data_IF_746592207868
#
_entry.id   IF_746592207868
#
_cell.length_a   1.000
_cell.length_b   1.000
_cell.length_c   1.000
_cell.angle_alpha   90.00
_cell.angle_beta   90.00
_cell.angle_gamma   90.00
#
_symmetry.space_group_name_H-M   'P 1'
#
loop_
_entity.id
_entity.type
_entity.pdbx_description
1 polymer ?
2 non-polymer ?
3 non-polymer ?
4 non-polymer ?
5 non-polymer ?
6 water ?
#
# COMPACT_ATOMS: atom_id res chain seq x y z
N UNK A 6 -1.49 -26.58 -22.90
CA UNK A 6 -1.82 -25.27 -22.33
C UNK A 6 -2.55 -25.42 -21.00
N UNK A 7 -2.78 -26.65 -20.57
CA UNK A 7 -3.38 -26.95 -19.27
C UNK A 7 -2.23 -27.28 -18.31
N UNK A 8 -1.91 -26.42 -17.36
CA UNK A 8 -0.77 -26.72 -16.48
C UNK A 8 -1.10 -27.81 -15.48
N UNK A 9 -0.07 -28.56 -15.09
CA UNK A 9 -0.23 -29.64 -14.13
C UNK A 9 0.78 -29.51 -13.01
N UNK A 10 0.42 -29.94 -11.79
CA UNK A 10 1.38 -29.91 -10.66
C UNK A 10 2.35 -31.09 -10.74
N UNK A 11 3.24 -31.00 -11.72
CA UNK A 11 4.26 -32.02 -11.98
C UNK A 11 5.61 -31.32 -12.10
N UNK A 12 6.61 -31.82 -11.38
CA UNK A 12 7.99 -31.34 -11.46
C UNK A 12 8.85 -32.61 -11.56
N UNK A 13 9.32 -32.89 -12.76
CA UNK A 13 10.12 -34.09 -12.95
C UNK A 13 9.33 -35.34 -12.61
N UNK A 14 9.85 -36.14 -11.67
CA UNK A 14 9.16 -37.34 -11.23
C UNK A 14 8.29 -37.12 -9.99
N UNK A 15 8.03 -35.86 -9.63
CA UNK A 15 7.21 -35.52 -8.48
C UNK A 15 5.89 -34.91 -8.96
N UNK A 16 4.85 -35.09 -8.15
CA UNK A 16 3.55 -34.55 -8.48
C UNK A 16 2.76 -35.47 -9.39
N UNK A 17 1.63 -34.96 -9.89
CA UNK A 17 0.71 -35.75 -10.71
C UNK A 17 -0.30 -34.82 -11.36
N UNK A 18 -1.06 -35.36 -12.32
CA UNK A 18 -2.12 -34.56 -12.93
C UNK A 18 -3.27 -34.35 -11.96
N UNK A 19 -3.98 -33.23 -12.12
CA UNK A 19 -5.18 -32.97 -11.32
C UNK A 19 -6.33 -33.79 -11.88
N UNK A 20 -7.00 -34.55 -11.02
CA UNK A 20 -8.07 -35.44 -11.45
C UNK A 20 -9.47 -34.95 -11.09
N UNK A 21 -9.58 -33.91 -10.26
CA UNK A 21 -10.88 -33.39 -9.82
C UNK A 21 -11.17 -32.08 -10.55
N UNK A 22 -12.40 -31.58 -10.52
CA UNK A 22 -12.68 -30.27 -11.10
C UNK A 22 -11.83 -29.19 -10.44
N UNK A 23 -11.39 -28.24 -11.26
CA UNK A 23 -10.34 -27.31 -10.82
C UNK A 23 -10.54 -25.93 -11.44
N UNK A 24 -9.75 -24.98 -10.95
CA UNK A 24 -9.76 -23.59 -11.40
C UNK A 24 -8.52 -23.36 -12.27
N UNK A 25 -8.65 -23.60 -13.58
CA UNK A 25 -7.46 -23.53 -14.42
C UNK A 25 -7.00 -22.08 -14.59
N UNK A 26 -7.94 -21.12 -14.60
CA UNK A 26 -7.56 -19.71 -14.73
C UNK A 26 -6.70 -19.26 -13.56
N UNK A 27 -7.06 -19.66 -12.34
CA UNK A 27 -6.23 -19.30 -11.20
C UNK A 27 -4.91 -20.06 -11.21
N UNK A 28 -4.92 -21.34 -11.64
CA UNK A 28 -3.66 -22.07 -11.72
C UNK A 28 -2.70 -21.40 -12.69
N UNK A 29 -3.21 -20.87 -13.81
CA UNK A 29 -2.34 -20.17 -14.75
C UNK A 29 -1.75 -18.90 -14.16
N UNK A 30 -2.46 -18.26 -13.22
CA UNK A 30 -1.94 -17.07 -12.57
C UNK A 30 -0.90 -17.39 -11.50
N UNK A 31 -0.86 -18.63 -11.02
CA UNK A 31 -0.04 -19.04 -9.88
C UNK A 31 0.93 -20.17 -10.24
N UNK A 32 1.76 -20.00 -11.27
CA UNK A 32 2.58 -21.14 -11.71
C UNK A 32 3.57 -21.62 -10.65
N UNK A 33 4.06 -20.72 -9.81
CA UNK A 33 5.04 -21.07 -8.78
C UNK A 33 4.39 -21.55 -7.50
N UNK A 34 3.06 -21.62 -7.49
CA UNK A 34 2.33 -22.27 -6.41
C UNK A 34 1.80 -23.64 -6.83
N UNK A 35 1.29 -23.78 -8.05
CA UNK A 35 0.97 -25.12 -8.57
C UNK A 35 2.23 -25.98 -8.68
N UNK A 36 3.34 -25.39 -9.12
CA UNK A 36 4.62 -26.08 -9.19
C UNK A 36 5.68 -25.21 -8.50
N UNK A 37 5.81 -25.33 -7.19
CA UNK A 37 6.77 -24.49 -6.45
C UNK A 37 8.21 -24.86 -6.77
N UNK A 38 9.15 -23.99 -6.45
CA UNK A 38 10.57 -24.39 -6.49
C UNK A 38 10.81 -25.57 -5.56
N UNK A 39 11.75 -26.44 -5.95
CA UNK A 39 12.06 -27.56 -5.07
C UNK A 39 12.71 -27.10 -3.77
N UNK A 40 13.19 -25.85 -3.72
CA UNK A 40 13.81 -25.28 -2.53
C UNK A 40 12.80 -24.76 -1.50
N UNK A 41 11.51 -24.68 -1.85
CA UNK A 41 10.50 -24.37 -0.85
C UNK A 41 10.41 -25.51 0.17
N UNK A 42 9.99 -25.19 1.39
CA UNK A 42 9.79 -26.19 2.43
C UNK A 42 8.98 -25.63 3.59
N UNK A 43 8.08 -26.45 4.13
CA UNK A 43 7.52 -26.21 5.45
C UNK A 43 6.29 -25.30 5.43
N UNK A 44 5.63 -25.26 6.59
CA UNK A 44 4.45 -24.41 6.76
C UNK A 44 4.84 -22.94 6.83
N UNK A 45 4.23 -22.13 5.95
CA UNK A 45 4.39 -20.68 5.92
C UNK A 45 2.99 -20.09 5.72
N UNK A 46 2.68 -19.00 6.43
CA UNK A 46 1.37 -18.37 6.30
C UNK A 46 1.15 -17.84 4.88
N UNK A 47 -0.14 -17.68 4.51
CA UNK A 47 -0.43 -17.06 3.22
C UNK A 47 0.01 -15.60 3.19
N UNK A 48 0.67 -15.20 2.09
CA UNK A 48 1.16 -13.83 2.00
C UNK A 48 0.68 -13.14 0.74
N UNK A 49 -0.52 -13.52 0.26
CA UNK A 49 -1.03 -13.00 -1.01
C UNK A 49 -2.55 -12.90 -0.97
N UNK A 50 -3.11 -11.77 -1.41
CA UNK A 50 -4.56 -11.65 -1.52
C UNK A 50 -4.89 -10.63 -2.63
N UNK A 51 -5.94 -10.92 -3.42
CA UNK A 51 -6.31 -10.07 -4.54
C UNK A 51 -7.50 -9.17 -4.18
N UNK A 52 -7.40 -7.88 -4.53
CA UNK A 52 -8.57 -7.01 -4.40
C UNK A 52 -9.75 -7.53 -5.22
N UNK A 53 -9.49 -8.28 -6.31
CA UNK A 53 -10.60 -8.82 -7.09
C UNK A 53 -11.40 -9.86 -6.33
N UNK A 54 -10.87 -10.39 -5.23
CA UNK A 54 -11.57 -11.33 -4.39
C UNK A 54 -12.29 -10.64 -3.21
N UNK A 55 -12.55 -9.34 -3.32
CA UNK A 55 -13.22 -8.62 -2.24
C UNK A 55 -14.51 -7.99 -2.73
N UNK A 56 -15.41 -7.77 -1.77
CA UNK A 56 -16.67 -7.09 -1.99
C UNK A 56 -16.43 -5.62 -2.32
N UNK A 57 -17.05 -5.14 -3.40
CA UNK A 57 -16.90 -3.75 -3.81
C UNK A 57 -18.13 -2.95 -3.40
N UNK A 58 -17.93 -1.96 -2.54
CA UNK A 58 -19.00 -1.06 -2.15
C UNK A 58 -19.20 0.00 -3.24
N UNK A 59 -20.37 -0.02 -3.89
CA UNK A 59 -20.67 0.90 -4.99
C UNK A 59 -21.55 2.05 -4.47
N UNK A 60 -21.21 3.27 -4.85
CA UNK A 60 -22.00 4.44 -4.45
C UNK A 60 -22.18 5.35 -5.66
N UNK A 61 -23.10 6.31 -5.54
CA UNK A 61 -23.18 7.35 -6.56
C UNK A 61 -21.94 8.22 -6.43
N UNK A 62 -21.03 8.10 -7.38
CA UNK A 62 -19.76 8.80 -7.32
C UNK A 62 -18.52 7.92 -7.28
N UNK A 63 -18.65 6.61 -7.08
CA UNK A 63 -17.42 5.82 -7.07
C UNK A 63 -17.59 4.48 -6.35
N UNK A 64 -16.48 3.95 -5.86
CA UNK A 64 -16.50 2.67 -5.16
C UNK A 64 -15.32 2.54 -4.21
N UNK A 65 -15.40 1.55 -3.33
CA UNK A 65 -14.31 1.25 -2.41
C UNK A 65 -14.34 -0.23 -2.03
N UNK A 66 -13.16 -0.86 -2.03
CA UNK A 66 -13.01 -2.24 -1.61
C UNK A 66 -11.75 -2.34 -0.75
N UNK A 67 -11.70 -3.32 0.16
CA UNK A 67 -10.63 -3.35 1.15
C UNK A 67 -10.04 -4.73 1.33
N UNK A 68 -8.75 -4.76 1.70
CA UNK A 68 -8.06 -5.97 2.11
C UNK A 68 -7.55 -5.72 3.52
N UNK A 69 -8.06 -6.48 4.48
CA UNK A 69 -7.77 -6.28 5.90
C UNK A 69 -7.31 -7.59 6.52
N UNK A 70 -7.10 -7.56 7.83
CA UNK A 70 -6.71 -8.77 8.56
C UNK A 70 -7.77 -9.85 8.46
N UNK A 71 -9.01 -9.48 8.11
CA UNK A 71 -10.07 -10.47 7.91
C UNK A 71 -9.92 -11.21 6.59
N UNK A 72 -9.11 -10.69 5.66
CA UNK A 72 -8.78 -11.31 4.40
C UNK A 72 -7.38 -11.93 4.42
N UNK A 73 -6.43 -11.23 5.02
CA UNK A 73 -5.01 -11.58 4.98
C UNK A 73 -4.51 -11.52 6.42
N UNK A 74 -4.64 -12.62 7.17
CA UNK A 74 -4.47 -12.51 8.64
C UNK A 74 -3.03 -12.30 9.07
N UNK A 75 -2.05 -12.57 8.20
CA UNK A 75 -0.65 -12.28 8.56
C UNK A 75 -0.45 -10.77 8.74
N UNK A 76 -1.27 -9.94 8.09
CA UNK A 76 -1.08 -8.49 8.12
C UNK A 76 -1.97 -7.91 9.22
N UNK A 77 -1.47 -8.01 10.46
CA UNK A 77 -2.21 -7.50 11.61
C UNK A 77 -2.05 -6.00 11.78
N UNK A 78 -0.99 -5.40 11.24
CA UNK A 78 -0.67 -4.02 11.53
C UNK A 78 -1.06 -3.05 10.42
N UNK A 79 -1.45 -3.54 9.25
CA UNK A 79 -1.70 -2.69 8.10
C UNK A 79 -2.89 -3.22 7.33
N UNK A 80 -3.73 -2.31 6.84
CA UNK A 80 -4.86 -2.68 5.98
C UNK A 80 -4.96 -1.66 4.84
N UNK A 81 -5.76 -1.98 3.82
CA UNK A 81 -5.73 -1.12 2.64
C UNK A 81 -7.10 -1.04 1.98
N UNK A 82 -7.38 0.12 1.39
CA UNK A 82 -8.59 0.35 0.59
C UNK A 82 -8.18 0.82 -0.80
N UNK A 83 -8.80 0.22 -1.82
CA UNK A 83 -8.73 0.69 -3.21
C UNK A 83 -10.00 1.53 -3.42
N UNK A 84 -9.84 2.84 -3.60
CA UNK A 84 -10.98 3.74 -3.71
C UNK A 84 -10.98 4.45 -5.07
N UNK A 85 -12.17 4.63 -5.63
CA UNK A 85 -12.36 5.25 -6.93
C UNK A 85 -13.40 6.36 -6.81
N UNK A 86 -13.09 7.52 -7.40
CA UNK A 86 -14.01 8.66 -7.40
C UNK A 86 -14.20 9.15 -8.83
N UNK A 87 -15.45 9.39 -9.20
CA UNK A 87 -15.77 10.02 -10.48
C UNK A 87 -15.44 11.51 -10.43
N UNK A 88 -15.37 12.17 -11.58
CA UNK A 88 -15.02 13.60 -11.58
C UNK A 88 -15.93 14.41 -10.68
N UNK A 89 -15.32 15.20 -9.79
CA UNK A 89 -16.06 16.04 -8.87
C UNK A 89 -16.59 15.33 -7.63
N UNK A 90 -16.62 14.00 -7.62
CA UNK A 90 -17.23 13.28 -6.51
C UNK A 90 -16.41 13.43 -5.24
N UNK A 91 -17.09 13.39 -4.10
CA UNK A 91 -16.53 13.70 -2.79
C UNK A 91 -16.56 12.45 -1.91
N UNK A 92 -15.43 12.13 -1.30
CA UNK A 92 -15.36 11.25 -0.14
C UNK A 92 -15.60 12.11 1.09
N UNK A 93 -16.74 11.89 1.72
CA UNK A 93 -17.28 12.76 2.77
C UNK A 93 -16.28 13.03 3.88
N UNK A 94 -16.25 14.28 4.34
CA UNK A 94 -15.49 14.70 5.51
C UNK A 94 -15.62 13.67 6.65
N UNK A 95 -14.45 13.21 7.14
CA UNK A 95 -14.42 12.12 8.12
C UNK A 95 -13.06 12.08 8.82
N UNK A 96 -12.95 11.22 9.83
CA UNK A 96 -11.64 10.93 10.43
C UNK A 96 -11.64 9.49 10.92
N UNK A 97 -10.46 9.01 11.30
CA UNK A 97 -10.26 7.62 11.71
C UNK A 97 -9.37 7.59 12.94
N UNK A 98 -9.41 6.47 13.68
CA UNK A 98 -8.39 6.25 14.70
C UNK A 98 -7.02 6.01 14.09
N UNK A 99 -6.99 5.40 12.90
CA UNK A 99 -5.74 5.07 12.24
C UNK A 99 -5.17 6.25 11.46
N UNK A 100 -3.84 6.27 11.34
CA UNK A 100 -3.19 7.11 10.34
C UNK A 100 -3.48 6.54 8.95
N UNK A 101 -3.52 7.43 7.97
CA UNK A 101 -3.84 7.08 6.59
C UNK A 101 -2.73 7.56 5.67
N UNK A 102 -2.21 6.65 4.85
CA UNK A 102 -1.24 6.95 3.81
C UNK A 102 -1.88 6.63 2.45
N UNK A 103 -1.54 7.40 1.42
CA UNK A 103 -2.17 7.17 0.12
C UNK A 103 -1.18 7.36 -1.03
N UNK A 104 -1.39 6.58 -2.09
CA UNK A 104 -0.69 6.72 -3.36
C UNK A 104 -1.71 6.92 -4.48
N UNK A 105 -1.55 8.00 -5.26
CA UNK A 105 -2.46 8.31 -6.36
C UNK A 105 -2.01 7.55 -7.60
N UNK A 106 -2.80 6.54 -7.98
CA UNK A 106 -2.46 5.71 -9.15
C UNK A 106 -2.96 6.34 -10.44
N UNK A 107 -4.19 6.85 -10.43
CA UNK A 107 -4.84 7.40 -11.61
C UNK A 107 -5.51 8.73 -11.26
N UNK A 108 -5.38 9.71 -12.15
CA UNK A 108 -6.18 10.92 -12.02
C UNK A 108 -5.61 11.93 -11.03
N UNK A 109 -6.52 12.65 -10.36
CA UNK A 109 -6.09 13.69 -9.43
C UNK A 109 -7.24 14.03 -8.49
N UNK A 110 -6.89 14.63 -7.36
CA UNK A 110 -7.90 14.95 -6.36
C UNK A 110 -7.43 16.11 -5.50
N UNK A 111 -8.40 16.78 -4.89
CA UNK A 111 -8.14 17.81 -3.89
C UNK A 111 -8.41 17.22 -2.51
N UNK A 112 -7.50 17.43 -1.58
CA UNK A 112 -7.68 16.97 -0.21
C UNK A 112 -7.74 18.17 0.72
N UNK A 113 -8.49 18.01 1.80
CA UNK A 113 -8.46 18.96 2.91
C UNK A 113 -8.10 18.23 4.19
N UNK A 114 -7.45 18.95 5.11
CA UNK A 114 -7.22 18.44 6.46
C UNK A 114 -7.13 19.65 7.39
N UNK A 115 -7.63 19.48 8.61
CA UNK A 115 -7.50 20.51 9.64
C UNK A 115 -6.82 19.84 10.84
N UNK A 116 -5.88 20.53 11.47
CA UNK A 116 -5.15 19.89 12.55
C UNK A 116 -5.74 20.30 13.92
N UNK A 117 -5.11 19.81 14.99
CA UNK A 117 -5.64 20.03 16.32
C UNK A 117 -5.38 21.44 16.84
N UNK A 118 -4.71 22.29 16.07
CA UNK A 118 -4.61 23.70 16.40
C UNK A 118 -5.50 24.55 15.51
N UNK A 119 -6.36 23.91 14.70
CA UNK A 119 -7.28 24.63 13.86
C UNK A 119 -6.69 25.15 12.58
N UNK A 120 -5.55 24.62 12.15
CA UNK A 120 -4.90 25.09 10.93
C UNK A 120 -5.30 24.20 9.76
N UNK A 121 -5.57 24.82 8.63
CA UNK A 121 -6.10 24.14 7.44
C UNK A 121 -5.00 23.92 6.41
N UNK A 122 -5.05 22.77 5.73
CA UNK A 122 -4.17 22.47 4.61
C UNK A 122 -5.06 21.93 3.49
N UNK A 123 -4.99 22.57 2.31
CA UNK A 123 -5.78 22.17 1.15
C UNK A 123 -4.82 22.10 -0.02
N UNK A 124 -4.85 20.99 -0.77
CA UNK A 124 -3.88 20.79 -1.84
C UNK A 124 -4.43 19.82 -2.87
N UNK A 125 -3.89 19.91 -4.09
CA UNK A 125 -4.21 19.01 -5.18
C UNK A 125 -3.11 17.96 -5.31
N UNK A 126 -3.53 16.72 -5.57
CA UNK A 126 -2.67 15.54 -5.65
C UNK A 126 -2.83 14.93 -7.03
N UNK A 127 -1.73 14.61 -7.72
CA UNK A 127 -1.79 13.97 -9.01
C UNK A 127 -1.13 12.60 -8.99
N UNK A 128 -1.07 11.98 -10.17
CA UNK A 128 -0.49 10.64 -10.28
C UNK A 128 0.94 10.64 -9.77
N UNK A 129 1.24 9.65 -8.92
CA UNK A 129 2.55 9.53 -8.31
C UNK A 129 2.75 10.33 -7.04
N UNK A 130 1.75 11.10 -6.61
CA UNK A 130 1.84 11.86 -5.38
C UNK A 130 1.28 11.05 -4.21
N UNK A 131 1.66 11.42 -3.01
CA UNK A 131 1.22 10.80 -1.76
C UNK A 131 0.47 11.79 -0.90
N UNK A 132 -0.33 11.26 0.04
CA UNK A 132 -0.69 12.05 1.21
C UNK A 132 -0.54 11.19 2.46
N UNK A 133 -0.51 11.84 3.62
CA UNK A 133 -0.47 11.16 4.91
C UNK A 133 -1.27 11.99 5.88
N UNK A 134 -2.30 11.39 6.47
CA UNK A 134 -3.15 12.07 7.44
C UNK A 134 -2.93 11.42 8.80
N UNK A 135 -2.34 12.13 9.76
CA UNK A 135 -2.13 11.53 11.09
C UNK A 135 -3.44 11.10 11.73
N UNK A 136 -3.31 10.16 12.67
CA UNK A 136 -4.46 9.61 13.38
C UNK A 136 -5.37 10.72 13.91
N UNK A 137 -6.67 10.55 13.69
CA UNK A 137 -7.69 11.41 14.26
C UNK A 137 -7.87 12.77 13.60
N UNK A 138 -7.01 13.13 12.59
CA UNK A 138 -7.22 14.47 12.00
C UNK A 138 -8.21 14.38 10.85
N UNK A 139 -9.16 15.30 10.79
CA UNK A 139 -10.28 15.16 9.85
C UNK A 139 -9.92 15.63 8.44
N UNK A 140 -10.46 14.93 7.44
CA UNK A 140 -10.03 15.16 6.07
C UNK A 140 -11.14 14.82 5.10
N UNK A 141 -10.91 15.15 3.83
CA UNK A 141 -11.82 14.86 2.73
C UNK A 141 -11.02 14.67 1.46
N UNK A 142 -11.65 14.07 0.45
CA UNK A 142 -11.07 13.89 -0.89
C UNK A 142 -12.13 14.29 -1.89
N UNK A 143 -11.74 15.04 -2.92
CA UNK A 143 -12.67 15.36 -4.01
C UNK A 143 -11.92 15.19 -5.32
N UNK A 144 -12.43 14.31 -6.19
CA UNK A 144 -11.75 14.08 -7.47
C UNK A 144 -11.90 15.30 -8.37
N UNK A 145 -10.88 15.54 -9.20
CA UNK A 145 -10.91 16.63 -10.18
C UNK A 145 -11.43 16.08 -11.52
N UNK A 146 -11.09 16.74 -12.63
CA UNK A 146 -11.82 16.51 -13.88
C UNK A 146 -11.55 15.16 -14.52
N UNK A 147 -10.48 14.47 -14.15
CA UNK A 147 -10.25 13.13 -14.67
C UNK A 147 -10.82 12.03 -13.77
N UNK A 148 -11.41 12.39 -12.63
CA UNK A 148 -11.70 11.39 -11.62
C UNK A 148 -10.39 11.01 -10.91
N UNK A 149 -10.47 9.99 -10.06
CA UNK A 149 -9.28 9.57 -9.34
C UNK A 149 -9.43 8.12 -8.91
N UNK A 150 -8.30 7.39 -8.88
CA UNK A 150 -8.30 6.07 -8.26
C UNK A 150 -6.99 5.91 -7.52
N UNK A 151 -7.06 5.45 -6.27
CA UNK A 151 -5.91 5.54 -5.40
C UNK A 151 -5.95 4.41 -4.38
N UNK A 152 -4.79 4.18 -3.77
CA UNK A 152 -4.62 3.15 -2.76
C UNK A 152 -4.45 3.84 -1.41
N UNK A 153 -5.28 3.47 -0.44
CA UNK A 153 -5.14 3.96 0.93
C UNK A 153 -4.55 2.84 1.78
N UNK A 154 -3.64 3.19 2.68
CA UNK A 154 -3.08 2.23 3.64
C UNK A 154 -3.28 2.79 5.04
N UNK A 155 -3.82 1.97 5.94
CA UNK A 155 -4.10 2.38 7.31
C UNK A 155 -3.25 1.59 8.26
N UNK A 156 -2.78 2.24 9.33
CA UNK A 156 -1.81 1.55 10.19
C UNK A 156 -2.46 0.73 11.32
N UNK A 157 -3.54 0.02 10.99
CA UNK A 157 -4.07 -1.06 11.83
C UNK A 157 -4.75 -2.06 10.91
N UNK A 158 -4.36 -3.34 11.02
CA UNK A 158 -4.95 -4.33 10.14
C UNK A 158 -6.42 -4.59 10.38
N UNK A 159 -6.93 -4.23 11.55
CA UNK A 159 -8.34 -4.45 11.86
C UNK A 159 -9.24 -3.34 11.37
N UNK A 160 -8.73 -2.42 10.56
CA UNK A 160 -9.53 -1.36 9.96
C UNK A 160 -10.90 -1.89 9.52
N UNK A 161 -11.96 -1.24 10.00
CA UNK A 161 -13.31 -1.72 9.78
C UNK A 161 -14.27 -0.55 9.76
N UNK A 162 -15.55 -0.86 9.63
CA UNK A 162 -16.59 0.17 9.69
C UNK A 162 -16.49 0.99 10.98
N UNK A 163 -15.99 0.39 12.06
CA UNK A 163 -15.90 1.02 13.36
C UNK A 163 -14.69 1.94 13.50
N UNK A 164 -13.88 2.07 12.44
CA UNK A 164 -12.69 2.90 12.47
C UNK A 164 -12.97 4.33 12.04
N UNK A 165 -14.10 4.58 11.40
CA UNK A 165 -14.29 5.80 10.63
C UNK A 165 -15.53 6.58 11.07
N UNK A 166 -15.33 7.85 11.35
CA UNK A 166 -16.33 8.79 11.83
C UNK A 166 -16.71 9.84 10.79
N UNK A 167 -17.91 9.75 10.23
CA UNK A 167 -18.37 10.64 9.18
C UNK A 167 -19.11 11.85 9.77
N UNK A 168 -18.86 13.02 9.19
CA UNK A 168 -19.51 14.27 9.62
C UNK A 168 -21.02 14.14 9.73
N UNK A 169 -21.68 13.69 8.65
CA UNK A 169 -23.14 13.68 8.66
C UNK A 169 -23.70 12.56 9.54
N UNK A 170 -22.92 11.47 9.72
CA UNK A 170 -23.35 10.40 10.62
C UNK A 170 -23.32 10.87 12.06
N UNK A 171 -22.25 11.56 12.46
CA UNK A 171 -22.18 12.12 13.81
C UNK A 171 -23.36 13.03 14.06
N UNK A 172 -23.63 13.96 13.14
CA UNK A 172 -24.72 14.90 13.36
C UNK A 172 -26.08 14.21 13.38
N UNK A 173 -26.25 13.15 12.57
CA UNK A 173 -27.53 12.46 12.53
C UNK A 173 -27.81 11.72 13.84
N UNK A 174 -26.78 11.47 14.65
CA UNK A 174 -26.92 10.75 15.91
C UNK A 174 -26.58 11.63 17.10
N UNK A 175 -26.78 12.94 16.95
CA UNK A 175 -26.64 13.94 18.01
C UNK A 175 -28.00 14.62 18.19
N UNK A 176 -28.48 14.82 19.42
CA UNK A 176 -29.80 15.46 19.56
C UNK A 176 -29.80 16.81 18.88
N UNK A 177 -30.91 17.10 18.18
CA UNK A 177 -31.01 18.36 17.44
C UNK A 177 -30.84 19.56 18.38
N UNK A 178 -31.36 19.47 19.61
CA UNK A 178 -31.23 20.60 20.52
C UNK A 178 -29.78 20.83 20.92
N UNK A 179 -28.96 19.78 20.93
CA UNK A 179 -27.55 19.93 21.25
C UNK A 179 -26.81 20.54 20.07
N UNK A 180 -27.11 20.09 18.84
CA UNK A 180 -26.50 20.70 17.66
C UNK A 180 -26.83 22.19 17.62
N UNK A 181 -28.10 22.53 17.86
CA UNK A 181 -28.53 23.92 17.84
C UNK A 181 -27.77 24.74 18.87
N UNK A 182 -27.65 24.22 20.09
CA UNK A 182 -26.91 24.92 21.14
C UNK A 182 -25.43 25.05 20.78
N UNK A 183 -24.86 24.02 20.15
CA UNK A 183 -23.44 24.03 19.84
C UNK A 183 -23.08 25.19 18.92
N UNK A 184 -23.97 25.50 17.97
CA UNK A 184 -23.68 26.48 16.94
C UNK A 184 -24.40 27.80 17.16
N UNK A 185 -25.28 27.90 18.16
CA UNK A 185 -26.01 29.13 18.38
C UNK A 185 -27.11 29.38 17.37
N UNK A 186 -27.75 28.33 16.87
CA UNK A 186 -28.82 28.44 15.90
C UNK A 186 -30.07 27.75 16.46
N UNK A 187 -31.18 27.88 15.75
CA UNK A 187 -32.41 27.22 16.14
C UNK A 187 -32.49 25.83 15.53
N UNK A 188 -33.35 24.99 16.10
CA UNK A 188 -33.60 23.68 15.51
C UNK A 188 -34.17 23.81 14.11
N UNK A 189 -34.99 24.83 13.87
CA UNK A 189 -35.53 25.02 12.52
C UNK A 189 -34.42 25.28 11.52
N UNK A 190 -33.37 25.99 11.94
CA UNK A 190 -32.29 26.33 11.03
C UNK A 190 -31.49 25.12 10.59
N UNK A 191 -31.51 24.03 11.36
CA UNK A 191 -30.77 22.84 10.99
C UNK A 191 -31.71 21.69 10.61
N UNK A 192 -32.98 21.99 10.31
CA UNK A 192 -33.93 20.92 10.05
C UNK A 192 -33.60 20.14 8.77
N UNK A 193 -32.84 20.70 7.84
CA UNK A 193 -32.54 20.00 6.59
C UNK A 193 -31.27 19.14 6.66
N UNK A 194 -30.65 18.99 7.83
CA UNK A 194 -29.49 18.12 7.92
C UNK A 194 -29.83 16.71 7.42
N UNK A 195 -28.89 16.04 6.77
CA UNK A 195 -29.11 14.66 6.34
C UNK A 195 -29.45 13.74 7.50
N UNK A 196 -30.30 12.74 7.22
CA UNK A 196 -30.65 11.75 8.22
C UNK A 196 -29.73 10.55 8.29
N UNK A 197 -28.78 10.45 7.37
CA UNK A 197 -27.81 9.36 7.39
C UNK A 197 -26.57 9.81 6.62
N UNK A 198 -25.54 8.98 6.68
CA UNK A 198 -24.26 9.29 6.05
C UNK A 198 -24.40 9.41 4.54
N UNK A 199 -23.45 10.13 3.94
CA UNK A 199 -23.28 10.19 2.49
C UNK A 199 -22.19 9.24 1.98
N UNK A 200 -21.03 9.26 2.64
CA UNK A 200 -19.84 8.42 2.39
C UNK A 200 -19.11 8.82 1.11
N UNK A 201 -19.71 8.58 -0.05
CA UNK A 201 -19.23 9.08 -1.34
C UNK A 201 -20.43 9.67 -2.04
N UNK A 202 -20.30 10.89 -2.57
CA UNK A 202 -21.45 11.48 -3.26
C UNK A 202 -20.99 12.34 -4.45
N UNK A 203 -21.87 12.45 -5.45
CA UNK A 203 -21.56 13.23 -6.65
C UNK A 203 -21.61 14.73 -6.34
N UNK A 204 -20.78 15.49 -7.05
CA UNK A 204 -20.72 16.93 -6.83
C UNK A 204 -20.11 17.59 -8.07
N UNK A 205 -20.45 18.87 -8.28
CA UNK A 205 -19.81 19.64 -9.34
C UNK A 205 -18.31 19.75 -9.07
N UNK A 206 -17.53 19.75 -10.16
CA UNK A 206 -16.09 19.99 -10.06
C UNK A 206 -15.81 21.28 -9.30
N UNK A 207 -14.78 21.32 -8.47
CA UNK A 207 -14.45 22.57 -7.76
C UNK A 207 -13.74 23.55 -8.70
N UNK A 208 -13.57 24.76 -8.19
CA UNK A 208 -12.79 25.78 -8.86
C UNK A 208 -11.30 25.55 -8.68
N UNK A 209 -10.54 26.59 -9.02
CA UNK A 209 -9.09 26.51 -8.91
C UNK A 209 -8.66 26.39 -7.44
N UNK A 210 -7.54 25.71 -7.23
CA UNK A 210 -7.05 25.49 -5.86
C UNK A 210 -6.86 26.80 -5.12
N UNK A 211 -6.30 27.81 -5.78
CA UNK A 211 -5.98 29.05 -5.07
C UNK A 211 -7.23 29.71 -4.50
N UNK A 212 -8.39 29.53 -5.14
CA UNK A 212 -9.62 30.11 -4.63
C UNK A 212 -10.14 29.41 -3.39
N UNK A 213 -9.67 28.19 -3.12
CA UNK A 213 -10.18 27.41 -2.00
C UNK A 213 -9.38 27.60 -0.71
N UNK A 214 -8.17 28.15 -0.80
CA UNK A 214 -7.31 28.26 0.38
C UNK A 214 -8.03 29.10 1.43
N UNK A 215 -8.18 28.54 2.62
CA UNK A 215 -8.83 29.24 3.72
C UNK A 215 -7.74 29.80 4.63
N UNK A 216 -7.74 31.13 4.80
CA UNK A 216 -6.85 31.78 5.75
C UNK A 216 -7.44 31.69 7.15
N UNK A 217 -6.55 31.62 8.14
CA UNK A 217 -7.01 31.45 9.51
C UNK A 217 -6.19 32.21 10.51
N UNK A 218 -6.76 32.43 11.69
CA UNK A 218 -6.02 33.13 12.75
C UNK A 218 -4.90 32.30 13.36
N UNK A 219 -4.80 31.01 13.05
CA UNK A 219 -3.77 30.18 13.68
C UNK A 219 -2.60 29.89 12.76
N UNK A 220 -2.58 30.44 11.56
CA UNK A 220 -1.42 30.34 10.71
C UNK A 220 -1.38 29.05 9.91
N UNK A 221 -0.28 28.88 9.18
CA UNK A 221 -0.13 27.73 8.31
C UNK A 221 0.38 26.52 9.08
N UNK A 222 0.09 25.34 8.56
CA UNK A 222 0.57 24.11 9.16
C UNK A 222 2.09 24.07 8.98
N UNK A 223 2.84 23.50 9.94
CA UNK A 223 4.30 23.53 9.83
C UNK A 223 4.86 22.62 8.75
N UNK A 224 4.16 21.52 8.43
CA UNK A 224 4.65 20.58 7.43
C UNK A 224 3.51 20.14 6.53
N UNK A 225 3.77 19.97 5.23
CA UNK A 225 2.68 19.63 4.30
C UNK A 225 2.25 18.18 4.44
N UNK A 226 0.99 17.93 4.11
CA UNK A 226 0.43 16.58 4.21
C UNK A 226 0.42 15.84 2.88
N UNK A 227 1.01 16.41 1.82
CA UNK A 227 1.18 15.76 0.54
C UNK A 227 2.66 15.75 0.16
N UNK A 228 3.00 14.85 -0.78
CA UNK A 228 4.39 14.65 -1.17
C UNK A 228 4.44 14.21 -2.63
N UNK A 229 5.35 14.80 -3.41
CA UNK A 229 5.44 14.43 -4.83
C UNK A 229 6.52 13.36 -4.98
N UNK A 230 6.11 12.09 -4.84
CA UNK A 230 7.09 11.00 -4.78
C UNK A 230 7.85 10.88 -6.09
N UNK A 231 7.14 10.91 -7.22
CA UNK A 231 7.77 10.65 -8.51
C UNK A 231 8.56 11.83 -9.04
N UNK A 232 8.51 12.98 -8.38
CA UNK A 232 9.37 14.10 -8.70
C UNK A 232 10.73 14.02 -8.02
N UNK A 233 10.92 13.07 -7.09
CA UNK A 233 12.21 12.89 -6.43
C UNK A 233 13.17 12.12 -7.33
N UNK A 234 14.46 12.27 -7.05
CA UNK A 234 15.47 11.48 -7.74
C UNK A 234 15.48 10.06 -7.17
N UNK A 235 15.25 9.03 -7.98
CA UNK A 235 15.24 7.67 -7.44
C UNK A 235 16.65 7.11 -7.28
N UNK A 236 16.74 6.03 -6.50
CA UNK A 236 17.91 5.16 -6.59
C UNK A 236 17.78 4.37 -7.88
N UNK A 237 18.75 4.54 -8.76
CA UNK A 237 18.79 3.80 -10.02
C UNK A 237 19.84 2.71 -9.94
N UNK A 238 19.48 1.51 -10.37
CA UNK A 238 20.43 0.43 -10.58
C UNK A 238 20.09 -0.23 -11.91
N UNK A 239 20.87 -1.25 -12.27
CA UNK A 239 20.86 -1.75 -13.65
C UNK A 239 19.47 -2.19 -14.10
N UNK A 240 18.64 -2.69 -13.18
CA UNK A 240 17.36 -3.22 -13.56
C UNK A 240 16.12 -2.42 -13.17
N UNK A 241 16.24 -1.23 -12.60
CA UNK A 241 15.05 -0.51 -12.19
C UNK A 241 15.35 0.64 -11.25
N UNK A 242 14.30 1.13 -10.60
CA UNK A 242 14.36 2.36 -9.81
C UNK A 242 13.59 2.18 -8.52
N UNK A 243 14.02 2.89 -7.47
CA UNK A 243 13.36 2.85 -6.17
C UNK A 243 13.18 4.29 -5.69
N UNK A 244 11.95 4.68 -5.39
CA UNK A 244 11.63 6.00 -4.83
C UNK A 244 11.15 5.81 -3.40
N UNK A 245 11.85 6.41 -2.42
CA UNK A 245 11.55 6.21 -1.00
C UNK A 245 10.95 7.48 -0.39
N UNK A 246 9.87 7.30 0.39
CA UNK A 246 9.30 8.38 1.19
C UNK A 246 9.06 7.86 2.60
N UNK A 247 9.75 8.44 3.58
CA UNK A 247 9.54 8.08 4.98
C UNK A 247 9.60 9.37 5.78
N UNK A 248 9.61 9.26 7.12
CA UNK A 248 9.55 10.48 7.92
C UNK A 248 10.81 11.34 7.81
N UNK A 249 11.89 10.84 7.21
CA UNK A 249 13.08 11.67 7.04
C UNK A 249 12.96 12.65 5.88
N UNK A 250 12.09 12.41 4.88
CA UNK A 250 11.89 13.38 3.83
C UNK A 250 10.44 13.86 3.72
N UNK A 251 9.47 12.96 3.90
CA UNK A 251 8.04 13.32 3.96
C UNK A 251 7.74 13.43 5.45
N UNK A 252 7.95 14.64 6.00
CA UNK A 252 8.16 14.80 7.43
C UNK A 252 6.97 14.34 8.28
N UNK A 253 5.73 14.57 7.80
CA UNK A 253 4.58 14.23 8.63
C UNK A 253 4.34 12.72 8.69
N UNK A 254 4.95 11.93 7.79
CA UNK A 254 4.61 10.52 7.63
C UNK A 254 5.32 9.66 8.68
N UNK A 255 4.92 9.87 9.93
CA UNK A 255 5.66 9.32 11.07
C UNK A 255 5.47 7.81 11.24
N UNK A 256 4.31 7.28 10.86
CA UNK A 256 4.07 5.86 11.09
C UNK A 256 4.10 5.01 9.83
N UNK A 257 4.31 5.59 8.65
CA UNK A 257 4.35 4.84 7.41
C UNK A 257 5.60 5.24 6.64
N UNK A 258 6.43 4.25 6.30
CA UNK A 258 7.54 4.41 5.39
C UNK A 258 7.20 3.66 4.11
N UNK A 259 7.60 4.20 2.96
CA UNK A 259 7.16 3.61 1.70
C UNK A 259 8.26 3.66 0.66
N UNK A 260 8.18 2.72 -0.29
CA UNK A 260 9.02 2.78 -1.47
C UNK A 260 8.21 2.34 -2.68
N UNK A 261 8.33 3.07 -3.78
CA UNK A 261 7.80 2.64 -5.06
C UNK A 261 8.93 2.04 -5.85
N UNK A 262 8.76 0.78 -6.25
CA UNK A 262 9.80 0.02 -6.95
C UNK A 262 9.34 -0.27 -8.36
N UNK A 263 10.19 0.01 -9.35
CA UNK A 263 9.96 -0.40 -10.72
C UNK A 263 11.07 -1.37 -11.12
N UNK A 264 10.68 -2.49 -11.72
CA UNK A 264 11.60 -3.56 -12.09
C UNK A 264 11.40 -3.85 -13.56
N UNK A 265 12.44 -3.65 -14.37
CA UNK A 265 12.29 -3.88 -15.78
C UNK A 265 12.14 -5.38 -16.08
N UNK A 266 11.63 -5.73 -17.25
CA UNK A 266 11.63 -7.15 -17.63
C UNK A 266 13.06 -7.69 -17.59
N UNK A 267 13.20 -8.90 -17.08
CA UNK A 267 14.51 -9.51 -16.93
C UNK A 267 15.27 -9.05 -15.71
N UNK A 268 14.63 -8.30 -14.80
CA UNK A 268 15.29 -7.77 -13.62
C UNK A 268 14.59 -8.26 -12.35
N UNK A 269 15.19 -7.93 -11.20
CA UNK A 269 14.66 -8.41 -9.93
C UNK A 269 15.06 -7.48 -8.80
N UNK A 270 14.13 -7.28 -7.88
CA UNK A 270 14.47 -6.67 -6.59
C UNK A 270 15.35 -7.67 -5.84
N UNK A 271 16.58 -7.28 -5.50
CA UNK A 271 17.61 -8.21 -5.05
C UNK A 271 17.24 -8.87 -3.72
N UNK A 272 17.98 -9.95 -3.40
CA UNK A 272 17.83 -10.61 -2.10
C UNK A 272 18.15 -9.65 -0.96
N UNK A 273 17.21 -9.46 -0.05
CA UNK A 273 17.37 -8.50 1.03
C UNK A 273 16.42 -8.86 2.16
N UNK A 274 16.57 -8.17 3.29
CA UNK A 274 15.56 -8.21 4.34
C UNK A 274 15.47 -6.83 4.97
N UNK A 275 14.45 -6.64 5.82
CA UNK A 275 14.23 -5.39 6.53
C UNK A 275 14.46 -5.60 8.02
N UNK A 276 15.42 -4.88 8.60
CA UNK A 276 15.76 -5.09 10.01
C UNK A 276 14.84 -4.36 10.98
N UNK A 277 13.81 -3.65 10.49
CA UNK A 277 12.97 -2.86 11.36
C UNK A 277 11.56 -3.40 11.54
N UNK A 278 10.88 -3.86 10.49
CA UNK A 278 9.47 -4.24 10.66
C UNK A 278 9.00 -5.03 9.44
N UNK A 279 7.73 -5.44 9.50
CA UNK A 279 7.06 -6.16 8.42
C UNK A 279 6.94 -5.29 7.16
N UNK A 280 6.94 -5.96 6.00
CA UNK A 280 6.67 -5.30 4.72
C UNK A 280 5.28 -5.67 4.22
N UNK A 281 4.50 -4.66 3.85
CA UNK A 281 3.22 -4.83 3.18
C UNK A 281 3.39 -4.36 1.73
N UNK A 282 2.82 -5.11 0.76
CA UNK A 282 3.06 -4.87 -0.66
C UNK A 282 1.76 -4.64 -1.39
N UNK A 283 1.77 -3.74 -2.37
CA UNK A 283 0.69 -3.67 -3.35
C UNK A 283 1.30 -3.69 -4.75
N UNK A 284 0.76 -4.54 -5.61
CA UNK A 284 1.27 -4.68 -6.97
C UNK A 284 0.43 -3.80 -7.90
N UNK A 285 1.04 -2.70 -8.37
CA UNK A 285 0.34 -1.78 -9.25
C UNK A 285 0.21 -2.35 -10.66
N UNK A 286 1.30 -2.88 -11.21
CA UNK A 286 1.23 -3.43 -12.56
C UNK A 286 2.33 -4.47 -12.75
N UNK A 287 2.08 -5.38 -13.69
CA UNK A 287 3.05 -6.42 -14.01
C UNK A 287 2.81 -7.71 -13.27
N UNK A 288 3.80 -8.61 -13.37
CA UNK A 288 3.71 -9.96 -12.81
C UNK A 288 5.00 -10.32 -12.09
N UNK A 289 4.90 -10.92 -10.91
CA UNK A 289 6.08 -11.19 -10.10
C UNK A 289 6.02 -12.56 -9.45
N UNK A 290 7.17 -13.04 -8.99
CA UNK A 290 7.18 -14.06 -7.94
C UNK A 290 8.15 -13.63 -6.85
N UNK A 291 7.87 -14.10 -5.63
CA UNK A 291 8.70 -13.81 -4.47
C UNK A 291 8.77 -15.07 -3.62
N UNK A 292 9.99 -15.43 -3.17
CA UNK A 292 10.14 -16.46 -2.14
C UNK A 292 10.42 -15.76 -0.81
N UNK A 293 9.64 -16.09 0.21
CA UNK A 293 9.85 -15.62 1.57
C UNK A 293 10.58 -16.71 2.33
N UNK A 294 11.77 -16.37 2.88
CA UNK A 294 12.52 -17.31 3.71
C UNK A 294 12.23 -16.99 5.18
N UNK A 295 11.68 -17.97 5.89
CA UNK A 295 11.09 -17.77 7.21
C UNK A 295 11.94 -18.30 8.36
N UNK A 296 13.20 -18.67 8.09
CA UNK A 296 14.14 -19.25 9.05
C UNK A 296 13.88 -20.73 9.27
N UNK A 297 14.84 -21.42 9.90
CA UNK A 297 14.70 -22.83 10.25
C UNK A 297 14.26 -23.67 9.06
N UNK A 298 14.89 -23.41 7.91
CA UNK A 298 14.65 -24.20 6.72
C UNK A 298 13.27 -24.07 6.12
N UNK A 299 12.50 -23.04 6.47
CA UNK A 299 11.17 -22.80 5.91
C UNK A 299 11.22 -21.74 4.82
N UNK A 300 10.56 -21.99 3.69
CA UNK A 300 10.48 -21.01 2.63
C UNK A 300 9.28 -21.31 1.75
N UNK A 301 8.62 -20.26 1.25
CA UNK A 301 7.46 -20.46 0.38
C UNK A 301 7.43 -19.38 -0.69
N UNK A 302 7.11 -19.79 -1.92
CA UNK A 302 7.11 -18.88 -3.06
C UNK A 302 5.68 -18.51 -3.40
N UNK A 303 5.47 -17.23 -3.76
CA UNK A 303 4.14 -16.71 -4.08
C UNK A 303 4.21 -16.00 -5.42
N UNK A 304 3.08 -16.01 -6.14
CA UNK A 304 2.92 -15.24 -7.37
C UNK A 304 2.04 -14.02 -7.13
N UNK A 305 2.35 -12.92 -7.82
CA UNK A 305 1.60 -11.67 -7.71
C UNK A 305 1.39 -11.04 -9.08
N UNK A 306 0.29 -10.31 -9.21
CA UNK A 306 0.06 -9.47 -10.39
C UNK A 306 -0.78 -8.27 -9.99
N UNK A 307 -1.05 -7.39 -10.96
CA UNK A 307 -1.79 -6.15 -10.69
C UNK A 307 -3.03 -6.43 -9.86
N UNK A 308 -3.20 -5.64 -8.79
CA UNK A 308 -4.33 -5.77 -7.89
C UNK A 308 -4.08 -6.64 -6.67
N UNK A 309 -2.91 -7.25 -6.55
CA UNK A 309 -2.61 -8.13 -5.43
C UNK A 309 -1.96 -7.38 -4.29
N UNK A 310 -2.26 -7.81 -3.07
CA UNK A 310 -1.55 -7.44 -1.86
C UNK A 310 -0.57 -8.56 -1.49
N UNK A 311 0.64 -8.19 -1.08
CA UNK A 311 1.61 -9.14 -0.57
C UNK A 311 2.07 -8.74 0.83
N UNK A 312 2.89 -9.61 1.41
CA UNK A 312 3.37 -9.36 2.77
C UNK A 312 4.66 -10.12 3.02
N UNK A 313 5.55 -9.51 3.79
CA UNK A 313 6.78 -10.17 4.24
C UNK A 313 6.92 -9.92 5.73
N UNK A 314 6.67 -10.90 6.59
CA UNK A 314 6.86 -10.70 8.03
C UNK A 314 8.26 -10.23 8.34
N UNK A 315 8.35 -9.41 9.40
CA UNK A 315 9.56 -8.81 9.95
C UNK A 315 10.79 -9.70 9.81
N UNK A 316 11.76 -9.19 9.05
CA UNK A 316 13.12 -9.70 8.86
C UNK A 316 13.21 -10.95 7.98
N UNK A 317 12.11 -11.45 7.43
CA UNK A 317 12.24 -12.61 6.54
C UNK A 317 12.94 -12.21 5.24
N UNK A 318 13.83 -13.10 4.77
CA UNK A 318 14.56 -12.83 3.54
C UNK A 318 13.65 -12.97 2.33
N UNK A 319 13.89 -12.13 1.32
CA UNK A 319 13.03 -12.18 0.14
C UNK A 319 13.70 -11.49 -1.05
N UNK A 320 13.12 -11.73 -2.22
CA UNK A 320 13.44 -11.04 -3.46
C UNK A 320 12.12 -10.86 -4.19
N UNK A 321 12.08 -10.00 -5.21
CA UNK A 321 10.87 -9.88 -6.03
C UNK A 321 11.31 -9.88 -7.49
N UNK A 322 11.01 -10.98 -8.20
CA UNK A 322 11.45 -11.17 -9.58
C UNK A 322 10.35 -10.81 -10.57
N UNK A 323 10.69 -10.04 -11.60
CA UNK A 323 9.76 -9.81 -12.69
C UNK A 323 9.70 -11.05 -13.58
N UNK A 324 8.51 -11.65 -13.70
CA UNK A 324 8.35 -12.86 -14.50
C UNK A 324 7.48 -12.60 -15.73
N UNK A 325 7.33 -11.33 -16.12
CA UNK A 325 6.56 -10.98 -17.31
C UNK A 325 7.37 -10.14 -18.29
N UNK A 326 6.66 -9.72 -19.35
CA UNK A 326 7.27 -8.95 -20.44
C UNK A 326 7.13 -7.44 -20.27
N UNK A 327 6.33 -6.99 -19.31
CA UNK A 327 6.14 -5.57 -19.04
C UNK A 327 6.85 -5.19 -17.75
N UNK A 328 7.07 -3.89 -17.50
CA UNK A 328 7.64 -3.49 -16.21
C UNK A 328 6.78 -3.98 -15.06
N UNK A 329 7.44 -4.27 -13.95
CA UNK A 329 6.78 -4.63 -12.71
C UNK A 329 6.86 -3.43 -11.78
N UNK A 330 5.72 -2.97 -11.28
CA UNK A 330 5.66 -1.79 -10.41
C UNK A 330 4.92 -2.18 -9.14
N UNK A 331 5.57 -1.98 -7.99
CA UNK A 331 4.90 -2.30 -6.74
C UNK A 331 5.36 -1.35 -5.64
N UNK A 332 4.58 -1.32 -4.57
CA UNK A 332 4.88 -0.55 -3.37
C UNK A 332 5.34 -1.47 -2.25
N UNK A 333 6.36 -1.01 -1.50
CA UNK A 333 6.78 -1.61 -0.24
C UNK A 333 6.39 -0.66 0.88
N UNK A 334 5.59 -1.14 1.84
CA UNK A 334 5.03 -0.28 2.89
C UNK A 334 5.45 -0.84 4.25
N UNK A 335 5.82 0.06 5.17
CA UNK A 335 6.32 -0.33 6.49
C UNK A 335 5.70 0.56 7.56
N UNK A 336 5.25 -0.04 8.66
CA UNK A 336 4.77 0.74 9.80
C UNK A 336 5.99 1.09 10.67
N UNK A 337 6.66 2.17 10.28
CA UNK A 337 7.84 2.65 11.00
C UNK A 337 8.13 4.06 10.54
N UNK A 338 9.06 4.72 11.25
CA UNK A 338 9.44 6.09 10.91
C UNK A 338 10.60 6.16 9.93
N UNK A 339 11.10 5.02 9.44
CA UNK A 339 12.10 5.10 8.39
C UNK A 339 12.09 3.81 7.59
N UNK A 340 12.58 3.92 6.37
CA UNK A 340 12.86 2.77 5.52
C UNK A 340 14.24 2.24 5.84
N UNK A 341 14.37 0.92 5.93
CA UNK A 341 15.69 0.31 6.12
C UNK A 341 15.72 -1.05 5.46
N UNK A 342 16.83 -1.38 4.79
CA UNK A 342 17.03 -2.74 4.30
C UNK A 342 18.49 -3.13 4.45
N UNK A 343 18.72 -4.45 4.50
CA UNK A 343 20.06 -5.01 4.38
C UNK A 343 20.10 -5.83 3.11
N UNK A 344 21.10 -5.56 2.28
CA UNK A 344 21.32 -6.27 1.03
C UNK A 344 22.23 -7.46 1.28
N UNK A 345 21.82 -8.65 0.80
CA UNK A 345 22.66 -9.83 0.94
C UNK A 345 24.03 -9.62 0.27
N UNK A 346 24.01 -9.07 -0.95
CA UNK A 346 25.23 -8.83 -1.69
C UNK A 346 26.14 -7.86 -0.93
N UNK A 347 25.60 -6.72 -0.51
CA UNK A 347 26.43 -5.71 0.15
C UNK A 347 26.97 -6.23 1.48
N UNK A 348 26.15 -6.97 2.21
CA UNK A 348 26.59 -7.59 3.47
C UNK A 348 27.85 -8.41 3.24
N UNK A 349 27.78 -9.35 2.29
CA UNK A 349 28.92 -10.24 2.05
C UNK A 349 30.11 -9.47 1.48
N UNK A 350 29.85 -8.43 0.69
CA UNK A 350 30.92 -7.64 0.11
C UNK A 350 31.74 -6.91 1.16
N UNK A 351 31.16 -6.66 2.32
CA UNK A 351 31.81 -5.86 3.36
C UNK A 351 32.50 -6.72 4.40
N UNK A 352 32.69 -8.01 4.13
CA UNK A 352 33.36 -8.96 4.99
C UNK A 352 34.65 -9.46 4.36
N UNK A 353 35.61 -9.93 5.15
CA UNK A 353 36.82 -10.52 4.57
C UNK A 353 36.48 -11.66 3.62
N UNK A 354 37.12 -11.65 2.44
CA UNK A 354 36.71 -12.61 1.41
C UNK A 354 36.94 -14.06 1.86
N UNK A 355 38.03 -14.34 2.59
CA UNK A 355 38.25 -15.73 2.98
C UNK A 355 37.21 -16.20 3.99
N UNK A 356 36.67 -15.27 4.78
CA UNK A 356 35.60 -15.59 5.73
C UNK A 356 34.31 -15.94 5.01
N UNK A 357 33.96 -15.18 3.97
CA UNK A 357 32.80 -15.53 3.15
C UNK A 357 33.03 -16.86 2.44
N UNK A 358 34.23 -17.07 1.91
CA UNK A 358 34.54 -18.33 1.24
C UNK A 358 34.37 -19.52 2.18
N UNK A 359 34.77 -19.36 3.44
CA UNK A 359 34.66 -20.44 4.41
C UNK A 359 33.21 -20.81 4.69
N UNK A 360 32.31 -19.82 4.60
CA UNK A 360 30.89 -20.08 4.81
C UNK A 360 30.25 -20.78 3.61
N UNK A 361 30.54 -20.30 2.41
CA UNK A 361 29.79 -20.70 1.21
C UNK A 361 30.42 -21.88 0.48
N UNK A 362 31.62 -22.29 0.86
CA UNK A 362 32.37 -23.33 0.15
C UNK A 362 32.55 -22.97 -1.33
N UNK A 363 32.69 -21.67 -1.59
CA UNK A 363 32.99 -21.13 -2.91
C UNK A 363 34.32 -20.39 -2.83
N UNK A 364 34.86 -20.04 -3.99
CA UNK A 364 36.20 -19.48 -4.07
C UNK A 364 36.22 -18.00 -4.41
N UNK A 365 37.42 -17.54 -4.76
CA UNK A 365 37.61 -16.13 -5.09
C UNK A 365 36.80 -15.73 -6.31
N UNK A 366 36.52 -16.68 -7.21
CA UNK A 366 35.69 -16.37 -8.37
C UNK A 366 34.31 -15.86 -7.95
N UNK A 367 33.80 -16.33 -6.81
CA UNK A 367 32.52 -15.81 -6.34
C UNK A 367 32.69 -14.51 -5.57
N UNK A 368 33.62 -14.45 -4.61
CA UNK A 368 33.70 -13.23 -3.83
C UNK A 368 34.14 -12.03 -4.67
N UNK A 369 34.78 -12.27 -5.81
CA UNK A 369 35.16 -11.17 -6.70
C UNK A 369 33.95 -10.45 -7.28
N UNK A 370 32.77 -11.07 -7.35
CA UNK A 370 31.62 -10.40 -7.97
C UNK A 370 30.83 -9.55 -6.97
N UNK A 371 31.13 -9.63 -5.68
CA UNK A 371 30.35 -8.92 -4.68
C UNK A 371 30.61 -7.42 -4.77
N UNK A 372 29.57 -6.63 -4.47
CA UNK A 372 29.63 -5.18 -4.61
C UNK A 372 29.40 -4.52 -3.26
N UNK A 373 30.27 -3.58 -2.91
CA UNK A 373 30.10 -2.83 -1.66
C UNK A 373 29.05 -1.72 -1.78
N UNK A 374 28.60 -1.42 -3.00
CA UNK A 374 27.52 -0.46 -3.21
C UNK A 374 26.20 -1.22 -3.32
N UNK A 375 25.16 -0.67 -2.69
CA UNK A 375 23.86 -1.33 -2.69
C UNK A 375 23.15 -1.04 -4.02
N UNK A 376 22.69 -2.09 -4.68
CA UNK A 376 21.93 -1.97 -5.93
C UNK A 376 20.60 -2.68 -5.73
N UNK A 377 19.53 -1.94 -5.39
CA UNK A 377 18.28 -2.61 -4.97
C UNK A 377 17.61 -3.44 -6.06
N UNK A 378 17.79 -3.10 -7.34
CA UNK A 378 17.16 -3.81 -8.44
C UNK A 378 18.26 -4.18 -9.43
N UNK A 379 18.43 -5.48 -9.71
CA UNK A 379 19.53 -5.95 -10.54
C UNK A 379 18.98 -6.55 -11.82
N UNK A 380 19.80 -6.53 -12.87
CA UNK A 380 19.41 -7.00 -14.19
C UNK A 380 20.09 -8.33 -14.49
N UNK A 381 19.32 -9.29 -14.99
CA UNK A 381 19.85 -10.61 -15.35
C UNK A 381 20.84 -10.51 -16.50
N UNK A 382 21.88 -11.37 -16.43
CA UNK A 382 22.90 -11.45 -17.46
C UNK A 382 22.56 -12.51 -18.50
X LIG B 1 11.51 -5.78 0.84
X LIG C 1 -9.73 8.67 5.43
X LIG D 1 -9.17 23.96 -16.20
X LIG D 1 -10.30 23.89 -15.35
X LIG D 1 -8.83 22.57 -16.74
X LIG D 1 -9.91 22.06 -17.50
X LIG D 1 -8.49 21.63 -15.58
X LIG D 1 -7.35 22.11 -14.89
X LIG E 1 37.68 -5.70 0.88
X LIG F 1 -33.65 17.40 20.31
X LIG G 1 -8.40 -12.16 11.05
#
# INVERSE_FOLDING_TARGET
MKKQNDIPQPIRGDKGATVKIPRNIERDRQNPDMLVPPETDHGTVSNMKFSFSDTHNRLEKGGYAREVTVRELPISENLASVNMRLKPGAIRELHYHKEAEWAYMIYGSARVTIVDEKGRSFIDDVGEGDLWYFPSGLPHSIQALEEGAEFLLVFDDGSFSENSTFQLTDWLAHTPKEVIAANFGVTKEEISNLPGKEKYIFENQLPGSLKDDIVEGPNGEVPYPFTYRLLEQEPIESEGGKVYIADSTNFKVSKTIASALVTVEPGAMRELHWHPNTHEWQYYISGKARMTVFASDGHARTFNYQAGDVGYVPFAMGHYVENIGDEPLVFLEIFKDDHYADVSLNQWLAMLPETFVQAHLDLGKDFTDVLSKEKHPVVKKKCSK
MN MN
MN MN
GOL C1 O1 C2 O2 C3 O3
CL CL
CL CL
NA NA
#
